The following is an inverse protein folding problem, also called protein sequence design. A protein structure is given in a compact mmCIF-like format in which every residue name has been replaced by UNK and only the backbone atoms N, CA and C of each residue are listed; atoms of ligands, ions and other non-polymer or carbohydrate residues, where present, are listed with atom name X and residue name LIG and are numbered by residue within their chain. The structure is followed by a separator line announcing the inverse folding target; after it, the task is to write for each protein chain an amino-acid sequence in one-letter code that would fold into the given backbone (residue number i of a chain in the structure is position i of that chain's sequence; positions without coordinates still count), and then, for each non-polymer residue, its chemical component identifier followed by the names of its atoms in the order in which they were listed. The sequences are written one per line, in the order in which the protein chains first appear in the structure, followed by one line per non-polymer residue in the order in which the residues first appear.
data_IF_800795980054
#
_entry.id   IF_800795980054
#
_cell.length_a   1.000
_cell.length_b   1.000
_cell.length_c   1.000
_cell.angle_alpha   90.00
_cell.angle_beta   90.00
_cell.angle_gamma   90.00
#
_symmetry.space_group_name_H-M   'P 1'
#
loop_
_entity.id
_entity.type
_entity.pdbx_description
1 polymer ?
#
# COMPACT_ATOMS: atom_id res chain seq x y z
N UNK A 1 83.23 20.43 -21.27
CA UNK A 1 82.45 19.78 -20.48
C UNK A 1 82.25 20.47 -19.02
N UNK A 2 81.01 21.04 -19.08
CA UNK A 2 80.72 21.12 -17.64
C UNK A 2 78.99 20.67 -17.51
N UNK A 3 78.86 19.96 -16.91
CA UNK A 3 77.47 19.48 -15.88
C UNK A 3 77.16 19.62 -14.54
N UNK A 4 76.79 20.70 -14.14
CA UNK A 4 76.36 20.76 -13.13
C UNK A 4 74.88 20.12 -12.82
N UNK A 5 74.89 19.16 -12.06
CA UNK A 5 73.79 18.37 -11.78
C UNK A 5 73.66 18.31 -10.78
N UNK A 6 73.49 18.47 -9.43
CA UNK A 6 73.24 18.15 -8.07
C UNK A 6 72.53 19.35 -7.14
N UNK A 7 71.24 19.72 -7.34
CA UNK A 7 70.19 20.00 -5.84
C UNK A 7 69.18 19.90 -6.24
N UNK A 8 68.48 18.66 -6.48
CA UNK A 8 67.43 18.82 -6.12
C UNK A 8 66.34 17.10 -5.98
N UNK A 9 67.34 16.50 -5.03
CA UNK A 9 66.70 15.42 -3.84
C UNK A 9 65.98 15.77 -2.46
N UNK A 10 65.83 16.36 -2.30
CA UNK A 10 64.91 16.98 -1.08
C UNK A 10 63.19 17.25 -1.83
N UNK A 11 63.33 17.86 -2.63
CA UNK A 11 61.63 18.44 -2.96
C UNK A 11 60.67 17.28 -3.61
N UNK A 12 61.35 16.41 -4.22
CA UNK A 12 60.42 15.63 -4.82
C UNK A 12 59.76 14.23 -3.66
N UNK A 13 60.77 14.07 -2.39
CA UNK A 13 59.64 13.64 -1.26
C UNK A 13 58.73 14.50 -0.71
N UNK A 14 58.93 15.53 -0.49
CA UNK A 14 58.43 16.62 -0.06
C UNK A 14 56.89 16.37 -1.06
N UNK A 15 56.96 16.38 -2.52
CA UNK A 15 55.94 16.57 -3.13
C UNK A 15 55.34 15.35 -3.83
N UNK A 16 55.77 14.35 -3.11
CA UNK A 16 55.23 12.51 -3.07
C UNK A 16 54.38 12.86 -1.73
N UNK A 17 54.77 13.11 -0.88
CA UNK A 17 53.96 13.41 0.75
C UNK A 17 52.51 14.50 0.60
N UNK A 18 52.73 15.18 -0.37
CA UNK A 18 51.91 16.03 -0.27
C UNK A 18 50.57 15.37 -1.23
N UNK A 19 51.39 14.38 -2.46
CA UNK A 19 50.85 14.03 -3.52
C UNK A 19 49.51 12.74 -2.24
N UNK A 20 50.75 12.14 -1.69
CA UNK A 20 50.08 11.28 -0.53
C UNK A 20 49.02 11.59 -0.14
N UNK A 21 49.10 12.18 0.65
CA UNK A 21 47.68 13.71 1.56
C UNK A 21 46.36 14.01 0.51
N UNK A 22 46.88 14.41 -0.49
CA UNK A 22 45.57 14.82 -1.15
C UNK A 22 45.08 13.85 -1.87
N UNK A 23 46.12 12.04 -2.30
CA UNK A 23 45.12 11.13 -2.34
C UNK A 23 44.41 10.33 -1.51
N UNK A 24 44.50 10.36 -0.11
CA UNK A 24 44.13 9.87 0.76
C UNK A 24 42.90 10.64 0.96
N UNK A 25 42.78 11.98 1.05
CA UNK A 25 41.47 13.13 1.27
C UNK A 25 40.59 12.81 0.40
N UNK A 26 40.94 12.19 -1.04
CA UNK A 26 39.86 11.87 -1.89
C UNK A 26 39.02 10.94 -1.81
N UNK A 27 40.31 9.89 -1.69
CA UNK A 27 39.60 8.20 -1.15
C UNK A 27 38.84 8.53 0.17
N UNK A 28 38.89 9.28 1.34
CA UNK A 28 38.37 9.12 1.91
C UNK A 28 36.79 9.89 1.98
N UNK A 29 37.17 10.99 0.88
CA UNK A 29 35.71 11.85 0.55
C UNK A 29 34.71 10.49 -0.22
N UNK A 30 35.50 10.36 -1.07
CA UNK A 30 34.51 8.94 -2.06
C UNK A 30 33.93 7.78 -0.89
N UNK A 31 34.88 7.33 -0.06
CA UNK A 31 33.82 6.24 0.66
C UNK A 31 32.64 6.85 1.71
N UNK A 32 33.02 8.07 2.34
CA UNK A 32 31.85 8.86 3.12
C UNK A 32 30.68 9.02 2.46
N UNK A 33 30.93 9.51 0.82
CA UNK A 33 29.93 9.80 -0.30
C UNK A 33 29.29 8.70 -0.59
N UNK A 34 30.25 7.14 -0.53
CA UNK A 34 29.62 5.76 -1.22
C UNK A 34 28.63 5.66 0.28
N UNK A 35 29.32 5.89 1.23
CA UNK A 35 28.32 5.05 2.45
C UNK A 35 26.97 6.01 2.63
N UNK A 36 26.91 7.37 2.92
CA UNK A 36 25.55 8.16 2.15
C UNK A 36 24.81 7.49 1.45
N UNK A 37 25.07 7.38 0.70
CA UNK A 37 24.29 7.17 -0.82
C UNK A 37 23.95 5.31 -0.31
N UNK A 38 24.41 4.86 0.25
CA UNK A 38 24.20 3.33 0.60
C UNK A 38 23.34 3.48 1.95
N UNK A 39 22.94 4.19 2.72
CA UNK A 39 22.13 4.08 3.44
C UNK A 39 20.63 4.93 2.93
N UNK A 40 20.65 5.73 1.94
CA UNK A 40 19.55 6.09 1.42
C UNK A 40 19.03 4.91 0.56
N UNK A 41 19.79 4.37 -0.37
CA UNK A 41 19.28 2.58 -1.11
C UNK A 41 18.62 2.39 0.03
N UNK A 42 19.13 1.36 1.13
CA UNK A 42 18.65 0.82 2.19
C UNK A 42 17.38 1.20 2.96
N UNK A 43 17.41 2.53 3.47
CA UNK A 43 16.17 2.91 3.76
C UNK A 43 15.16 2.96 2.81
N UNK A 44 15.32 3.15 1.53
CA UNK A 44 14.45 3.20 0.39
C UNK A 44 13.98 1.82 0.45
N UNK A 45 14.96 1.13 -0.18
CA UNK A 45 14.39 -0.48 0.10
C UNK A 45 13.29 -1.56 1.34
N UNK A 46 13.24 -0.66 2.51
CA UNK A 46 13.23 -1.08 3.53
C UNK A 46 11.52 -0.52 3.49
N UNK A 47 11.27 1.15 2.88
CA UNK A 47 9.71 1.53 2.75
C UNK A 47 9.20 0.94 1.38
N UNK A 48 10.19 0.59 0.47
CA UNK A 48 9.30 -0.56 -1.18
C UNK A 48 8.95 -2.02 -0.35
N UNK A 49 9.44 -2.44 0.52
CA UNK A 49 9.09 -3.81 0.96
C UNK A 49 8.06 -3.95 1.79
N UNK A 50 7.87 -2.56 2.49
CA UNK A 50 6.76 -2.41 3.32
C UNK A 50 5.48 -1.89 2.81
N UNK A 51 5.79 -1.07 1.42
CA UNK A 51 4.90 -0.63 0.87
C UNK A 51 4.14 -1.97 -0.13
N UNK A 52 5.01 -2.72 -0.58
CA UNK A 52 4.90 -4.05 -1.37
C UNK A 52 3.81 -4.76 -0.07
N UNK A 53 4.63 -4.91 0.85
CA UNK A 53 3.66 -5.79 1.45
C UNK A 53 1.97 -5.52 1.78
N UNK A 54 2.00 -4.02 2.13
CA UNK A 54 0.81 -3.19 2.19
C UNK A 54 -0.26 -3.19 1.43
N UNK A 55 0.21 -3.75 -0.15
CA UNK A 55 -0.17 -3.24 -1.34
C UNK A 55 -1.19 -5.24 -1.27
N UNK A 56 0.11 -6.06 -1.00
CA UNK A 56 -0.34 -7.42 -0.95
C UNK A 56 -1.75 -8.17 -0.01
N UNK A 57 -1.15 -7.01 1.45
CA UNK A 57 -2.47 -7.36 1.79
C UNK A 57 -3.95 -6.85 1.69
N UNK A 58 -4.07 -5.68 1.07
CA UNK A 58 -5.10 -4.85 0.57
C UNK A 58 -5.73 -5.84 -0.89
N UNK A 59 -4.56 -6.54 -1.99
CA UNK A 59 -5.10 -7.68 -2.21
C UNK A 59 -5.80 -8.90 -1.65
N UNK A 60 -5.02 -8.95 -1.01
CA UNK A 60 -5.76 -10.29 -0.05
C UNK A 60 -7.21 -9.69 0.50
N UNK A 61 -7.24 -8.60 1.63
CA UNK A 61 -8.85 -7.82 1.70
C UNK A 61 -9.60 -8.11 0.31
N UNK A 62 -9.40 -7.14 -0.73
CA UNK A 62 -10.47 -7.07 -1.66
C UNK A 62 -10.79 -8.25 -2.63
N UNK A 63 -9.58 -9.21 -2.75
CA UNK A 63 -10.20 -10.45 -3.41
C UNK A 63 -11.39 -11.22 -2.64
N UNK A 64 -11.88 -10.64 -1.50
CA UNK A 64 -12.73 -11.42 -1.00
C UNK A 64 -13.88 -10.14 -0.50
N UNK A 65 -14.97 -10.77 0.59
CA UNK A 65 -16.31 -9.93 -0.06
C UNK A 65 -16.34 -9.20 2.15
N UNK A 66 -15.12 -9.46 2.97
CA UNK A 66 -15.42 -9.48 4.09
C UNK A 66 -15.10 -8.09 4.74
N UNK A 67 -14.27 -7.57 3.71
CA UNK A 67 -14.46 -5.82 3.70
C UNK A 67 -15.71 -5.05 3.73
N UNK A 68 -16.96 -5.96 2.89
CA UNK A 68 -18.27 -5.23 3.10
C UNK A 68 -19.13 -5.41 4.50
N UNK A 69 -19.03 -7.12 4.73
CA UNK A 69 -20.03 -7.18 5.67
C UNK A 69 -19.42 -7.49 6.91
N UNK A 70 -18.06 -7.56 7.24
CA UNK A 70 -17.41 -7.73 8.58
C UNK A 70 -15.84 -7.00 8.67
N UNK A 71 -16.50 -5.64 8.71
CA UNK A 71 -14.56 -5.07 8.55
C UNK A 71 -13.90 -4.80 9.93
N UNK A 72 -14.44 -5.75 10.75
CA UNK A 72 -13.50 -5.78 11.54
C UNK A 72 -12.77 -6.70 12.29
N UNK A 73 -12.81 -8.21 11.03
CA UNK A 73 -12.40 -8.92 10.57
C UNK A 73 -11.79 -9.53 9.48
N UNK A 74 -11.79 -8.44 8.63
CA UNK A 74 -11.59 -8.81 6.89
C UNK A 74 -10.27 -9.57 6.61
N UNK A 75 -9.42 -10.04 7.44
CA UNK A 75 -8.14 -11.08 7.03
C UNK A 75 -8.95 -12.17 8.17
N UNK A 76 -8.59 -13.63 6.96
CA UNK A 76 -8.92 -14.68 7.77
C UNK A 76 -8.24 -15.21 8.64
N UNK A 77 -6.68 -14.81 8.55
CA UNK A 77 -6.20 -15.73 9.36
C UNK A 77 -5.04 -14.51 10.27
N UNK A 78 -5.60 -13.36 11.00
CA UNK A 78 -4.50 -12.61 11.65
C UNK A 78 -3.29 -13.26 12.36
N UNK A 79 -2.17 -12.21 12.21
CA UNK A 79 -0.81 -13.05 12.68
C UNK A 79 -0.81 -12.20 14.41
N UNK A 80 -1.65 -11.44 14.98
CA UNK A 80 -1.82 -10.65 16.42
C UNK A 80 -2.99 -10.28 16.00
N UNK A 81 -3.36 -8.61 16.83
CA UNK A 81 -4.58 -8.56 16.37
C UNK A 81 -5.14 -8.48 15.05
N UNK A 82 -6.92 -8.52 15.22
CA UNK A 82 -7.69 -8.15 13.91
C UNK A 82 -7.35 -7.59 13.37
N UNK A 83 -7.34 -7.73 11.99
CA UNK A 83 -6.72 -6.78 10.45
C UNK A 83 -5.61 -7.09 10.75
N UNK A 84 -4.62 -7.59 11.29
CA UNK A 84 -3.43 -7.50 10.94
C UNK A 84 -2.72 -8.71 10.10
N UNK A 85 -1.41 -8.46 9.26
CA UNK A 85 -1.19 -9.66 8.49
C UNK A 85 0.22 -9.43 8.79
N UNK A 86 1.08 -9.87 8.70
CA UNK A 86 2.42 -10.67 9.13
C UNK A 86 3.21 -11.18 7.53
N UNK A 87 3.79 -10.40 7.05
CA UNK A 87 4.67 -10.60 5.95
C UNK A 87 6.22 -10.94 6.20
N UNK A 88 6.40 -12.36 5.79
CA UNK A 88 8.01 -12.72 5.97
C UNK A 88 8.32 -12.31 3.67
N UNK A 89 9.08 -11.83 3.95
CA UNK A 89 9.67 -11.31 2.77
C UNK A 89 10.52 -11.21 2.09
N UNK A 90 11.68 -12.32 2.91
CA UNK A 90 12.75 -13.00 2.67
C UNK A 90 12.89 -14.73 2.71
N UNK A 91 11.92 -15.02 3.11
CA UNK A 91 11.42 -16.75 3.57
C UNK A 91 12.15 -17.20 4.51
N UNK A 92 12.62 -16.30 5.40
CA UNK A 92 13.52 -16.80 6.77
C UNK A 92 13.12 -17.70 7.93
N UNK A 93 11.08 -17.21 7.77
CA UNK A 93 10.54 -17.99 8.89
C UNK A 93 10.37 -16.59 9.92
N UNK A 94 10.62 -15.64 9.57
CA UNK A 94 10.45 -14.43 10.61
C UNK A 94 9.23 -13.32 9.57
N UNK A 95 8.53 -12.86 10.61
CA UNK A 95 8.14 -11.74 10.24
C UNK A 95 8.93 -10.91 9.79
N UNK A 96 8.96 -9.78 8.60
CA UNK A 96 10.01 -8.73 8.51
C UNK A 96 9.02 -7.57 8.79
N UNK A 97 7.38 -7.64 7.63
CA UNK A 97 6.73 -6.41 7.90
C UNK A 97 5.35 -6.56 8.46
N UNK A 98 4.93 -6.04 9.04
CA UNK A 98 3.27 -6.23 9.91
C UNK A 98 2.77 -4.70 9.84
N UNK A 99 1.70 -5.50 8.67
CA UNK A 99 0.24 -5.23 7.90
C UNK A 99 -0.50 -4.63 8.91
N UNK A 100 -1.38 -3.62 9.41
CA UNK A 100 -2.79 -3.17 9.64
C UNK A 100 -3.56 -2.90 9.36
N UNK A 101 -4.78 -3.30 8.85
CA UNK A 101 -5.97 -2.89 8.27
C UNK A 101 -6.56 -1.63 9.13
N UNK A 102 -6.38 -0.47 9.15
CA UNK A 102 -6.25 0.68 10.23
C UNK A 102 -6.77 2.13 9.03
N UNK A 103 -7.77 2.95 9.43
CA UNK A 103 -9.22 1.96 10.32
C UNK A 103 -9.77 1.12 9.25
N UNK A 104 -10.35 0.41 10.22
CA UNK A 104 -11.08 -0.56 9.71
C UNK A 104 -12.32 -0.28 8.40
N UNK A 105 -12.05 -0.90 7.37
CA UNK A 105 -12.84 -0.58 6.14
C UNK A 105 -13.99 0.20 6.14
N UNK A 106 -13.99 1.54 5.48
CA UNK A 106 -15.36 2.13 5.78
C UNK A 106 -15.79 2.27 4.21
N UNK A 107 -17.68 1.99 3.96
CA UNK A 107 -18.00 2.79 3.18
C UNK A 107 -18.35 4.26 2.98
N UNK A 108 -17.31 4.77 2.19
CA UNK A 108 -17.62 5.95 1.73
C UNK A 108 -18.86 6.73 1.35
N UNK A 109 -19.60 5.81 0.18
CA UNK A 109 -20.38 6.32 -0.72
C UNK A 109 -20.90 4.90 -0.85
N UNK A 110 -22.86 4.92 -1.48
CA UNK A 110 -23.44 3.48 -1.99
C UNK A 110 -24.57 3.99 -2.86
N UNK A 111 -24.35 4.55 -3.81
CA UNK A 111 -25.75 5.46 -4.62
C UNK A 111 -25.97 3.89 -4.98
N UNK A 112 -27.49 4.14 -4.82
CA UNK A 112 -28.82 2.54 -5.36
C UNK A 112 -28.62 3.06 -6.46
N UNK A 113 -28.72 1.86 -7.58
CA UNK A 113 -28.79 1.28 -8.75
C UNK A 113 -30.16 1.65 -9.16
N UNK A 114 -30.92 2.37 -9.82
CA UNK A 114 -32.26 2.59 -10.79
C UNK A 114 -32.11 1.25 -11.57
N UNK A 115 -33.57 0.97 -11.81
CA UNK A 115 -33.70 -0.38 -12.47
C UNK A 115 -33.55 -0.17 -13.95
N UNK A 116 -34.32 1.36 -14.00
CA UNK A 116 -33.65 1.75 -15.50
C UNK A 116 -32.47 1.57 -16.17
N UNK A 117 -30.80 1.11 -15.36
CA UNK A 117 -29.78 1.69 -15.55
C UNK A 117 -29.32 0.16 -15.62
N UNK A 118 -30.49 -0.93 -15.08
CA UNK A 118 -29.59 -2.44 -14.90
C UNK A 118 -29.89 -3.19 -16.50
N UNK A 119 -29.07 -3.47 -17.30
CA UNK A 119 -28.68 -4.77 -18.29
C UNK A 119 -29.10 -6.18 -18.29
N UNK A 120 -30.36 -6.44 -18.08
CA UNK A 120 -30.80 -7.38 -17.60
C UNK A 120 -30.49 -9.01 -18.86
N UNK A 121 -29.45 -8.16 -20.07
CA UNK A 121 -28.73 -9.04 -20.61
C UNK A 121 -27.56 -9.89 -19.79
N UNK A 122 -26.92 -8.86 -19.04
CA UNK A 122 -26.10 -9.47 -17.50
C UNK A 122 -26.94 -10.08 -16.13
N UNK A 123 -26.36 -11.89 -15.95
CA UNK A 123 -26.42 -12.11 -14.42
C UNK A 123 -26.29 -11.73 -13.65
N UNK A 124 -25.42 -10.73 -13.55
CA UNK A 124 -25.32 -9.66 -12.09
C UNK A 124 -26.24 -8.61 -11.78
N UNK A 125 -26.81 -8.19 -12.97
CA UNK A 125 -28.23 -7.08 -13.44
C UNK A 125 -29.35 -7.51 -12.65
N UNK A 126 -29.39 -9.42 -13.18
CA UNK A 126 -30.62 -9.85 -12.93
C UNK A 126 -31.04 -10.10 -11.69
N UNK A 127 -30.26 -10.05 -10.45
CA UNK A 127 -30.37 -10.34 -9.56
C UNK A 127 -30.40 -9.08 -8.57
N UNK A 128 -29.89 -7.84 -9.31
CA UNK A 128 -30.50 -6.35 -8.67
C UNK A 128 -32.38 -6.27 -9.35
N UNK A 129 -32.69 -6.77 -10.14
CA UNK A 129 -34.08 -6.42 -10.39
C UNK A 129 -34.86 -7.09 -9.86
N UNK A 130 -34.67 -8.78 -9.04
CA UNK A 130 -35.37 -9.29 -8.46
C UNK A 130 -35.95 -8.63 -6.76
N UNK A 131 -35.19 -8.27 -6.65
CA UNK A 131 -35.71 -7.53 -5.36
C UNK A 131 -36.61 -6.19 -5.30
N UNK A 132 -36.92 -5.80 -6.20
CA UNK A 132 -38.43 -5.26 -6.36
C UNK A 132 -39.27 -5.78 -6.35
N UNK A 133 -39.66 -5.10 -5.22
CA UNK A 133 -41.19 -5.49 -4.72
C UNK A 133 -42.30 -4.83 -5.79
N UNK A 134 -42.34 -5.03 -6.92
CA UNK A 134 -42.89 -5.08 -7.77
C UNK A 134 -45.07 -5.47 -7.17
N UNK A 135 -45.27 -4.27 -6.56
CA UNK A 135 -46.75 -3.96 -6.32
C UNK A 135 -47.83 -3.99 -7.26
N UNK A 136 -48.05 -4.83 -7.82
CA UNK A 136 -48.34 -4.40 -9.20
C UNK A 136 -49.95 -4.22 -8.63
N UNK A 137 -50.03 -2.65 -9.24
CA UNK A 137 -51.72 -2.03 -8.75
C UNK A 137 -51.63 -0.80 -7.52
N UNK A 138 -50.60 -0.59 -7.00
CA UNK A 138 -50.11 0.97 -5.80
C UNK A 138 -49.81 1.93 -6.87
N UNK A 139 -50.62 2.76 -7.52
CA UNK A 139 -50.20 3.90 -7.63
C UNK A 139 -49.88 4.88 -6.55
N UNK A 140 -47.77 4.85 -6.69
CA UNK A 140 -47.31 6.07 -5.36
C UNK A 140 -46.31 5.39 -5.04
N UNK A 141 -45.43 3.83 -4.92
CA UNK A 141 -44.27 3.11 -4.15
C UNK A 141 -43.52 2.63 -5.41
N UNK A 142 -42.82 3.39 -6.34
CA UNK A 142 -41.86 2.97 -7.22
C UNK A 142 -41.01 3.67 -7.35
N UNK A 143 -40.21 4.07 -6.57
CA UNK A 143 -38.78 4.97 -6.03
C UNK A 143 -37.80 4.21 -7.42
N UNK A 144 -38.24 3.36 -8.50
CA UNK A 144 -37.34 3.36 -9.37
C UNK A 144 -36.12 2.50 -9.14
N UNK A 145 -35.61 2.10 -7.83
CA UNK A 145 -34.49 1.55 -7.08
C UNK A 145 -34.55 -0.18 -7.61
N UNK A 146 -33.35 -0.14 -7.90
CA UNK A 146 -33.24 -1.86 -7.36
C UNK A 146 -32.85 -2.51 -6.41
N UNK A 147 -32.41 -3.63 -6.59
CA UNK A 147 -32.23 -4.25 -5.05
C UNK A 147 -30.69 -4.19 -4.70
N UNK A 148 -29.98 -3.49 -5.22
CA UNK A 148 -28.52 -3.20 -5.58
C UNK A 148 -27.80 -1.52 -5.15
N UNK A 149 -26.80 -1.28 -4.81
CA UNK A 149 -26.22 -0.12 -4.99
C UNK A 149 -24.40 -0.44 -5.19
N UNK A 150 -24.16 0.62 -5.86
CA UNK A 150 -22.82 0.52 -6.19
C UNK A 150 -21.91 1.30 -5.18
N UNK A 151 -20.99 0.59 -4.67
CA UNK A 151 -20.35 0.85 -2.83
C UNK A 151 -19.13 1.21 -2.97
N UNK A 152 -18.81 2.07 -2.69
CA UNK A 152 -17.17 2.44 -3.01
C UNK A 152 -16.84 2.46 -0.73
N UNK A 153 -15.68 2.03 -1.35
CA UNK A 153 -15.05 1.58 -0.19
C UNK A 153 -13.48 2.13 0.01
N UNK A 154 -13.59 2.54 0.93
CA UNK A 154 -11.75 3.10 1.50
C UNK A 154 -11.29 1.90 2.14
N UNK A 155 -10.13 1.63 1.92
CA UNK A 155 -9.01 0.09 2.79
C UNK A 155 -7.86 0.90 2.69
N UNK A 156 -7.38 1.08 3.92
CA UNK A 156 -6.04 1.54 4.67
C UNK A 156 -5.18 0.70 5.12
N UNK A 157 -4.39 0.23 4.36
CA UNK A 157 -3.18 -0.45 5.42
C UNK A 157 -1.81 0.20 6.17
N UNK A 158 -1.78 0.15 7.24
CA UNK A 158 -0.16 0.54 7.55
C UNK A 158 0.63 -0.30 7.78
N UNK A 159 1.66 -0.38 7.14
CA UNK A 159 2.80 -1.42 7.34
C UNK A 159 4.04 -0.93 8.07
N UNK A 160 4.27 -1.65 8.76
CA UNK A 160 5.59 -1.27 9.96
C UNK A 160 6.52 -2.46 10.23
N UNK A 161 7.68 -2.03 9.50
CA UNK A 161 8.77 -2.49 9.32
C UNK A 161 9.33 -3.25 10.18
N UNK A 162 9.84 -4.45 11.21
CA UNK A 162 10.37 -5.12 12.41
C UNK A 162 11.62 -4.62 12.95
N UNK A 163 12.42 -4.15 11.79
CA UNK A 163 13.70 -4.32 12.42
C UNK A 163 14.21 -2.68 12.62
N UNK A 164 13.50 -1.67 11.84
CA UNK A 164 13.65 -0.26 12.24
C UNK A 164 12.46 0.75 12.40
N UNK A 165 11.55 0.47 12.69
CA UNK A 165 10.37 0.37 12.85
C UNK A 165 9.64 1.91 11.40
N UNK A 166 9.93 1.60 10.00
CA UNK A 166 9.44 1.88 9.30
C UNK A 166 8.20 1.25 9.55
N UNK A 167 7.31 3.22 9.13
CA UNK A 167 5.83 2.62 8.53
C UNK A 167 5.58 3.86 7.32
N UNK A 168 5.02 2.33 6.54
CA UNK A 168 4.09 3.08 5.46
C UNK A 168 2.98 2.87 5.10
N UNK A 169 1.84 3.58 5.23
CA UNK A 169 0.29 3.95 5.01
C UNK A 169 -0.15 3.69 3.26
N UNK A 170 -0.63 3.07 2.94
CA UNK A 170 -1.37 2.90 1.50
C UNK A 170 -3.08 2.76 1.88
N UNK A 171 -3.27 3.75 1.14
CA UNK A 171 -4.95 3.50 1.21
C UNK A 171 -5.48 3.65 -0.43
N UNK A 172 -6.41 3.03 -0.61
CA UNK A 172 -6.75 2.33 -1.47
C UNK A 172 -8.27 2.50 -1.90
N UNK A 173 -9.16 3.04 -3.00
CA UNK A 173 -10.64 2.70 -2.93
C UNK A 173 -11.12 1.98 -3.81
N UNK A 174 -12.02 0.62 -3.01
CA UNK A 174 -12.93 0.14 -4.34
C UNK A 174 -14.12 0.14 -4.33
N UNK A 175 -14.51 0.12 -5.44
CA UNK A 175 -15.99 -0.23 -5.71
C UNK A 175 -16.86 -1.77 -6.31
N UNK A 176 -17.35 -1.91 -5.23
CA UNK A 176 -18.29 -3.04 -5.34
C UNK A 176 -19.45 -3.08 -5.37
N UNK A 177 -20.50 -3.68 -6.33
CA UNK A 177 -21.78 -3.87 -6.27
C UNK A 177 -22.32 -4.80 -5.36
N UNK A 178 -23.11 -3.91 -4.09
CA UNK A 178 -23.25 -4.56 -3.07
C UNK A 178 -25.14 -4.73 -3.08
N UNK A 179 -25.82 -5.91 -2.31
CA UNK A 179 -27.23 -5.69 -1.96
C UNK A 179 -27.66 -4.65 -1.01
N UNK A 180 -28.58 -3.72 -1.33
CA UNK A 180 -29.06 -2.05 -0.67
C UNK A 180 -29.27 -2.20 1.05
N UNK A 181 -29.36 -3.39 1.03
CA UNK A 181 -29.77 -3.73 2.08
C UNK A 181 -28.51 -3.83 3.39
N UNK A 182 -27.27 -4.55 2.69
CA UNK A 182 -25.98 -4.50 3.35
C UNK A 182 -25.37 -2.98 3.24
N UNK A 183 -26.01 -1.91 2.39
CA UNK A 183 -25.28 -0.34 2.70
C UNK A 183 -25.95 0.06 4.14
N UNK A 184 -27.32 -0.26 4.57
CA UNK A 184 -28.10 0.51 5.45
C UNK A 184 -27.28 0.69 6.64
N UNK A 185 -26.31 -0.12 6.86
CA UNK A 185 -25.49 -0.56 8.13
C UNK A 185 -24.53 -0.06 8.18
N UNK A 186 -23.73 -0.24 7.23
CA UNK A 186 -22.40 -0.01 6.74
C UNK A 186 -22.09 1.66 5.80
N UNK A 187 -22.89 2.07 5.44
CA UNK A 187 -22.51 3.41 4.49
C UNK A 187 -23.46 4.56 5.09
N UNK A 188 -22.51 5.53 4.87
CA UNK A 188 -23.69 6.78 4.78
C UNK A 188 -24.66 6.86 4.10
N UNK A 189 -26.06 7.34 4.77
CA UNK A 189 -27.11 7.47 3.85
C UNK A 189 -26.55 8.81 3.51
N UNK A 190 -26.39 8.53 1.75
CA UNK A 190 -26.70 9.97 1.15
C UNK A 190 -28.06 10.83 1.29
#
# INVERSE_FOLDING_TARGET
MTTIARRQRGVTLITALVLLVLLTLVALTTFNVGKSNLQIVSNMQQRDEAAAAARETIEEVISNTRFTVTPEHVLANPCGEDNQRCVDTNGDGKDDVRVRIAPSPKCVKAPVIKNTALDLAKAEDQVCSMGSSQSFGVAGAVDGNSACADSIWEISAEATDVETEAQVTVTQGVAVRVARDDVTNNCPST
#
